data_IF_371839025695
#
_entry.id   IF_371839025695
#
_cell.length_a   1.000
_cell.length_b   1.000
_cell.length_c   1.000
_cell.angle_alpha   90.00
_cell.angle_beta   90.00
_cell.angle_gamma   90.00
#
_symmetry.space_group_name_H-M   'P 1'
#
loop_
_entity.id
_entity.type
_entity.pdbx_description
1 polymer ?
#
# COMPACT_ATOMS: atom_id res chain seq x y z
N UNK A 1 6.35 -0.44 -22.94
CA UNK A 1 6.98 -0.48 -21.52
C UNK A 1 5.64 -1.48 -21.40
N UNK A 2 5.42 -3.01 -21.18
CA UNK A 2 4.14 -3.80 -21.22
C UNK A 2 3.39 -3.28 -20.00
N UNK A 3 1.96 -3.20 -20.80
CA UNK A 3 0.69 -2.62 -20.20
C UNK A 3 0.26 -3.68 -19.15
N UNK A 4 1.26 -4.52 -18.82
CA UNK A 4 0.48 -5.72 -17.93
C UNK A 4 0.92 -4.96 -16.51
N UNK A 5 -0.45 -6.05 -15.45
CA UNK A 5 -0.76 -5.68 -14.71
C UNK A 5 -0.16 -6.10 -13.25
N UNK A 6 0.71 -5.19 -12.47
CA UNK A 6 1.45 -6.00 -11.40
C UNK A 6 0.65 -5.75 -10.07
N UNK A 7 0.91 -6.51 -8.81
CA UNK A 7 0.06 -6.62 -7.79
C UNK A 7 0.88 -6.06 -7.04
N UNK A 8 1.70 -4.91 -6.79
CA UNK A 8 2.54 -4.28 -6.17
C UNK A 8 2.86 -3.08 -6.68
N UNK A 9 1.76 -2.35 -8.06
CA UNK A 9 2.12 -1.35 -8.62
C UNK A 9 0.67 -0.61 -9.14
N UNK A 10 0.59 0.51 -8.71
CA UNK A 10 -0.77 1.54 -9.22
C UNK A 10 -0.12 1.31 -10.86
N UNK A 11 -1.38 1.25 -11.35
CA UNK A 11 -1.25 1.48 -13.07
C UNK A 11 -0.85 2.64 -13.43
N UNK A 12 0.04 2.92 -14.49
CA UNK A 12 0.42 4.58 -14.67
C UNK A 12 0.97 5.23 -14.04
N UNK A 13 2.14 4.99 -12.78
CA UNK A 13 2.90 4.83 -11.89
C UNK A 13 4.26 4.28 -11.96
N UNK A 14 5.18 4.83 -11.63
CA UNK A 14 6.59 3.80 -11.17
C UNK A 14 6.12 2.79 -10.36
N UNK A 15 6.77 1.88 -10.96
CA UNK A 15 6.93 0.69 -9.55
C UNK A 15 7.59 1.20 -8.07
N UNK A 16 7.23 0.82 -7.01
CA UNK A 16 8.15 0.97 -5.53
C UNK A 16 9.45 0.49 -6.12
N UNK A 17 10.12 -0.38 -6.57
CA UNK A 17 11.17 -0.48 -6.72
C UNK A 17 12.01 1.13 -7.32
N UNK A 18 11.71 1.56 -8.30
CA UNK A 18 12.47 2.74 -8.98
C UNK A 18 12.10 4.45 -8.10
N UNK A 19 11.28 4.03 -6.80
CA UNK A 19 10.54 5.17 -5.91
C UNK A 19 12.34 5.54 -5.15
N UNK A 20 13.19 5.97 -5.35
CA UNK A 20 14.40 6.48 -4.46
C UNK A 20 14.10 6.99 -2.94
N UNK A 21 13.30 8.12 -2.87
CA UNK A 21 12.63 8.40 -1.10
C UNK A 21 11.13 7.78 -1.00
N UNK A 22 11.68 7.50 0.64
CA UNK A 22 9.99 7.36 1.23
C UNK A 22 10.17 8.48 2.01
N UNK A 23 8.61 9.20 1.94
CA UNK A 23 8.27 10.51 2.55
C UNK A 23 7.50 9.33 4.10
N UNK A 24 7.00 10.38 5.13
CA UNK A 24 6.86 10.41 6.24
C UNK A 24 6.98 9.34 7.27
N UNK A 25 8.38 8.13 6.75
CA UNK A 25 8.02 7.16 7.52
C UNK A 25 9.26 7.25 8.44
N UNK A 26 10.07 8.34 9.01
CA UNK A 26 11.20 8.53 9.61
C UNK A 26 11.80 7.84 10.16
N UNK A 27 10.67 7.60 11.24
CA UNK A 27 10.40 6.44 12.42
C UNK A 27 11.00 4.97 12.63
N UNK A 28 9.96 4.99 11.09
CA UNK A 28 9.88 3.10 10.47
C UNK A 28 11.46 3.19 9.82
N UNK A 29 12.24 4.01 9.56
CA UNK A 29 13.53 3.80 9.01
C UNK A 29 14.64 3.84 9.82
N UNK A 30 14.52 4.41 10.88
CA UNK A 30 15.07 4.44 12.41
C UNK A 30 15.29 3.41 12.98
N UNK A 31 13.98 2.80 13.19
CA UNK A 31 13.87 1.60 14.01
C UNK A 31 14.33 0.60 13.24
N UNK A 32 14.99 0.50 11.84
CA UNK A 32 15.54 -0.56 11.13
C UNK A 32 16.95 -0.38 11.16
N UNK A 33 17.19 0.88 11.02
CA UNK A 33 18.27 1.09 11.16
C UNK A 33 19.24 1.17 12.60
N UNK A 34 18.46 1.27 13.66
CA UNK A 34 19.30 1.09 15.24
C UNK A 34 19.29 -0.55 14.87
N UNK A 35 18.28 -1.45 14.74
CA UNK A 35 18.39 -2.59 15.11
C UNK A 35 19.52 -3.58 14.07
N UNK A 36 19.60 -2.64 13.04
CA UNK A 36 21.29 -3.05 12.06
C UNK A 36 22.50 -2.80 12.39
N UNK A 37 22.31 -1.45 12.85
CA UNK A 37 24.18 -1.03 13.49
C UNK A 37 24.14 -1.82 14.70
N UNK A 38 22.75 -2.60 15.45
CA UNK A 38 22.74 -3.05 17.05
C UNK A 38 23.90 -4.36 16.64
N UNK A 39 23.45 -4.90 15.59
CA UNK A 39 23.79 -6.24 14.82
C UNK A 39 22.34 -7.37 15.14
N UNK A 40 21.51 -6.67 15.73
CA UNK A 40 20.37 -7.76 15.99
C UNK A 40 19.32 -7.41 14.72
N UNK A 41 19.50 -7.44 13.81
CA UNK A 41 18.38 -7.53 12.63
C UNK A 41 17.54 -8.85 12.34
N UNK A 42 16.25 -8.68 13.10
CA UNK A 42 15.56 -9.92 13.23
C UNK A 42 15.21 -10.58 11.07
N UNK A 43 15.22 -11.68 11.34
CA UNK A 43 15.41 -12.76 10.26
C UNK A 43 14.10 -12.25 9.35
N UNK A 44 13.03 -11.86 10.04
CA UNK A 44 11.48 -11.36 9.19
C UNK A 44 10.67 -10.39 9.66
N UNK A 45 10.43 -9.70 8.86
CA UNK A 45 9.89 -8.45 9.36
C UNK A 45 8.48 -7.99 8.68
N UNK A 46 7.54 -7.92 9.48
CA UNK A 46 5.72 -7.80 9.08
C UNK A 46 5.77 -6.11 8.78
N UNK A 47 5.78 -5.70 7.65
CA UNK A 47 5.63 -4.02 7.32
C UNK A 47 4.17 -4.22 7.53
N UNK A 48 3.26 -3.17 8.07
CA UNK A 48 1.68 -3.63 8.60
C UNK A 48 1.20 -1.88 8.41
N UNK A 49 -0.17 -1.81 7.62
CA UNK A 49 -0.20 -0.66 8.07
C UNK A 49 -1.43 -0.45 6.70
N UNK A 50 -2.42 0.77 6.48
CA UNK A 50 -3.45 0.61 5.48
C UNK A 50 -2.43 0.32 3.48
N UNK A 51 -3.41 0.16 2.90
CA UNK A 51 -3.15 -0.19 1.40
C UNK A 51 -2.38 1.93 0.94
N UNK A 52 -1.14 1.41 0.15
CA UNK A 52 -1.06 2.45 -0.28
C UNK A 52 -0.09 3.68 0.32
N UNK A 53 0.12 3.28 1.47
CA UNK A 53 1.13 4.26 2.38
C UNK A 53 2.48 3.99 1.98
N UNK A 54 3.53 2.90 1.46
CA UNK A 54 4.16 3.43 1.16
C UNK A 54 5.51 2.01 1.36
N UNK A 55 4.69 1.14 2.04
CA UNK A 55 4.90 -0.25 2.72
C UNK A 55 6.18 -1.00 1.50
N UNK A 56 5.70 -1.26 0.73
CA UNK A 56 6.44 -1.89 -0.65
C UNK A 56 7.50 -0.85 -1.06
N UNK A 57 7.47 0.62 -1.52
CA UNK A 57 8.63 1.40 -0.64
C UNK A 57 9.61 0.83 -0.04
N UNK A 58 9.54 0.99 1.45
CA UNK A 58 10.23 0.97 2.15
C UNK A 58 11.13 -0.43 2.35
N UNK A 59 10.20 -1.81 1.92
CA UNK A 59 10.39 -2.74 1.80
C UNK A 59 11.82 -2.81 0.46
N UNK A 60 11.75 -2.30 -0.43
CA UNK A 60 12.39 -2.39 -1.69
C UNK A 60 13.63 -1.09 -1.41
N UNK A 61 13.88 -0.44 -0.56
CA UNK A 61 14.67 0.34 -0.47
C UNK A 61 15.20 -0.36 1.02
N UNK A 62 15.00 -0.80 1.65
CA UNK A 62 15.33 -2.26 2.83
C UNK A 62 15.82 -3.22 2.19
N UNK A 63 15.57 -3.54 1.07
CA UNK A 63 16.33 -4.95 0.18
C UNK A 63 17.16 -3.89 -0.37
N UNK A 64 17.37 -2.77 -1.08
CA UNK A 64 18.76 -2.56 -1.63
C UNK A 64 19.60 -2.01 -0.60
N UNK A 65 19.35 -1.23 0.62
CA UNK A 65 20.46 -1.41 1.43
C UNK A 65 20.81 -2.45 2.01
N UNK A 66 20.52 -3.52 2.15
CA UNK A 66 20.67 -4.73 2.94
C UNK A 66 21.66 -5.43 2.11
N UNK A 67 21.32 -5.36 0.85
CA UNK A 67 22.25 -6.41 -0.25
C UNK A 67 23.17 -5.48 -0.56
N UNK A 68 23.31 -4.15 -0.75
CA UNK A 68 24.49 -3.25 -0.66
C UNK A 68 25.28 -3.35 0.47
N UNK A 69 24.72 -3.48 1.74
CA UNK A 69 25.80 -3.60 2.67
C UNK A 69 25.93 -4.97 2.93
N UNK A 70 26.88 -5.43 2.43
CA UNK A 70 27.58 -7.14 3.66
C UNK A 70 27.05 -7.29 4.89
N UNK A 71 27.53 -8.28 5.51
CA UNK A 71 27.33 -8.58 6.35
C UNK A 71 29.02 -8.00 7.13
N UNK A 72 28.63 -7.51 8.48
CA UNK A 72 30.29 -7.40 8.65
C UNK A 72 30.93 -8.46 9.28
N UNK A 73 31.83 -9.15 9.06
CA UNK A 73 32.74 -10.48 9.22
C UNK A 73 33.66 -9.80 10.37
N UNK A 74 33.20 -9.14 11.50
CA UNK A 74 33.48 -8.60 12.72
C UNK A 74 35.64 -8.23 12.39
N UNK A 75 35.97 -7.95 11.75
CA UNK A 75 37.41 -8.08 11.56
C UNK A 75 37.56 -6.47 10.63
N UNK A 76 37.24 -5.56 11.54
CA UNK A 76 37.28 -3.98 11.11
C UNK A 76 38.58 -3.80 11.41
N UNK A 77 40.11 -3.73 10.25
CA UNK A 77 41.02 -4.02 10.76
C UNK A 77 41.45 -2.56 10.85
N UNK A 78 40.41 -1.33 10.78
CA UNK A 78 40.34 0.06 10.68
C UNK A 78 39.16 0.74 11.69
N UNK A 79 39.44 0.76 12.73
CA UNK A 79 38.62 1.49 13.70
C UNK A 79 37.08 0.88 14.07
N UNK A 80 35.99 1.42 14.75
CA UNK A 80 34.45 1.17 14.94
C UNK A 80 33.94 1.49 14.05
N UNK A 81 32.89 1.02 13.17
CA UNK A 81 31.71 1.41 12.11
C UNK A 81 31.28 2.58 12.10
N UNK A 82 31.05 3.72 11.56
CA UNK A 82 30.54 5.01 11.57
C UNK A 82 28.50 4.13 11.49
N UNK A 83 28.26 4.79 12.42
CA UNK A 83 26.78 4.61 12.50
C UNK A 83 26.03 5.01 11.38
N UNK A 84 25.37 3.90 10.53
CA UNK A 84 24.46 4.25 9.47
C UNK A 84 23.28 5.32 9.69
N UNK A 85 22.88 6.25 9.57
CA UNK A 85 21.84 7.82 9.21
C UNK A 85 21.42 7.29 8.10
N UNK A 86 21.33 6.18 6.90
CA UNK A 86 20.29 6.55 6.08
C UNK A 86 20.08 4.85 5.50
N UNK A 87 18.81 4.56 5.31
CA UNK A 87 18.87 3.37 3.86
C UNK A 87 19.31 3.96 2.76
N UNK A 88 19.41 4.96 2.55
CA UNK A 88 19.63 5.18 1.02
C UNK A 88 20.99 4.87 0.44
N UNK A 89 21.15 4.44 -0.87
CA UNK A 89 22.12 3.55 -1.37
C UNK A 89 21.68 4.47 -2.80
N UNK A 90 22.72 5.18 -3.23
CA UNK A 90 22.99 5.62 -4.68
C UNK A 90 22.23 4.85 -5.87
N UNK A 91 21.49 5.61 -6.58
CA UNK A 91 20.70 5.28 -7.94
C UNK A 91 22.20 4.67 -8.83
N UNK A 92 23.17 4.80 -8.93
CA UNK A 92 24.41 4.58 -9.80
C UNK A 92 25.18 3.41 -8.84
N UNK A 93 24.96 2.86 -7.78
CA UNK A 93 25.50 1.94 -7.41
C UNK A 93 24.84 0.58 -7.91
N UNK A 94 25.73 -0.80 -8.06
CA UNK A 94 25.24 -1.68 -8.80
C UNK A 94 24.38 -2.29 -8.32
N UNK A 95 24.08 -2.66 -7.04
CA UNK A 95 23.17 -3.58 -6.25
C UNK A 95 21.89 -2.80 -6.93
N UNK A 96 21.94 -0.91 -6.95
CA UNK A 96 20.27 -0.61 -7.64
C UNK A 96 20.05 -0.32 -8.61
N UNK A 97 21.18 -0.72 -9.81
CA UNK A 97 21.37 -0.82 -11.21
C UNK A 97 20.28 -2.02 -11.44
N UNK A 98 20.64 -3.04 -10.47
CA UNK A 98 20.56 -4.98 -10.95
C UNK A 98 18.98 -4.58 -10.35
N UNK A 99 18.16 -3.80 -9.04
CA UNK A 99 17.44 -4.28 -8.42
C UNK A 99 16.36 -3.15 -10.11
N UNK A 100 16.71 -2.49 -10.37
CA UNK A 100 15.90 -1.46 -11.52
C UNK A 100 15.62 -2.35 -12.79
N UNK A 101 16.39 -3.06 -13.17
CA UNK A 101 16.65 -3.86 -13.86
C UNK A 101 16.16 -5.53 -13.48
N UNK A 102 15.73 -5.56 -12.35
CA UNK A 102 14.88 -6.56 -11.94
C UNK A 102 16.04 -7.99 -12.30
N UNK A 103 17.09 -7.73 -12.04
CA UNK A 103 18.47 -9.01 -12.27
C UNK A 103 18.98 -8.96 -10.32
N UNK A 104 18.71 -8.57 -9.83
CA UNK A 104 19.37 -8.78 -8.71
C UNK A 104 19.40 -10.22 -8.29
N UNK A 105 20.01 -10.57 -8.36
CA UNK A 105 20.19 -12.39 -7.86
C UNK A 105 19.96 -12.52 -6.03
N UNK A 106 20.28 -11.54 -5.37
CA UNK A 106 20.18 -11.31 -3.73
C UNK A 106 18.96 -11.13 -3.58
N UNK A 107 17.73 -11.23 -4.49
CA UNK A 107 16.58 -10.19 -4.19
C UNK A 107 15.64 -11.35 -4.97
N UNK A 108 14.59 -11.80 -4.18
CA UNK A 108 13.52 -12.40 -5.01
C UNK A 108 12.15 -11.72 -4.36
N UNK A 109 11.34 -11.56 -5.16
CA UNK A 109 10.05 -10.83 -4.92
C UNK A 109 8.97 -11.76 -5.21
N UNK A 110 8.11 -11.87 -4.12
CA UNK A 110 6.23 -12.72 -4.45
C UNK A 110 5.45 -11.91 -4.38
N UNK A 111 4.67 -11.90 -5.73
CA UNK A 111 3.06 -10.89 -5.80
C UNK A 111 2.25 -12.14 -5.99
N UNK A 112 1.26 -11.70 -5.94
CA UNK A 112 0.13 -12.47 -7.11
C UNK A 112 -0.12 -12.13 -8.57
N UNK A 113 0.30 -13.84 -9.03
CA UNK A 113 0.65 -13.92 -9.93
C UNK A 113 0.12 -13.73 -11.19
N UNK A 114 0.22 -13.30 -12.66
CA UNK A 114 -1.00 -12.74 -13.32
C UNK A 114 -0.98 -14.06 -14.42
N UNK A 115 -2.24 -14.55 -14.66
CA UNK A 115 -3.19 -14.93 -14.87
C UNK A 115 -3.01 -14.88 -16.62
N UNK A 116 -2.16 -15.74 -17.40
CA UNK A 116 -1.73 -15.22 -19.04
C UNK A 116 -3.32 -15.51 -19.99
N UNK A 117 -4.02 -16.69 -19.16
CA UNK A 117 -5.51 -16.67 -19.77
C UNK A 117 -6.44 -15.53 -19.55
N UNK A 118 -6.48 -15.72 -18.27
CA UNK A 118 -7.93 -14.53 -17.73
C UNK A 118 -7.81 -13.20 -17.91
N UNK A 119 -5.94 -13.11 -18.66
CA UNK A 119 -6.00 -11.60 -18.61
C UNK A 119 -5.85 -10.92 -17.36
N UNK A 120 -5.80 -11.57 -16.11
CA UNK A 120 -5.91 -10.58 -14.88
C UNK A 120 -4.84 -11.37 -13.62
N UNK A 121 -4.85 -10.45 -12.92
CA UNK A 121 -4.19 -11.00 -11.69
C UNK A 121 -4.83 -11.95 -10.88
N UNK A 122 -4.20 -13.32 -10.35
CA UNK A 122 -4.88 -14.24 -9.70
C UNK A 122 -5.12 -13.40 -8.15
N UNK A 123 -6.17 -14.10 -7.40
CA UNK A 123 -6.82 -13.53 -6.29
C UNK A 123 -6.07 -13.75 -5.34
N UNK A 124 -5.15 -15.10 -5.01
CA UNK A 124 -4.31 -15.41 -4.41
C UNK A 124 -2.45 -15.63 -4.93
N UNK A 125 -1.92 -15.65 -3.35
CA UNK A 125 -0.54 -16.13 -3.82
C UNK A 125 -0.86 -17.69 -3.25
N UNK A 126 -0.13 -18.32 -4.24
CA UNK A 126 -0.06 -19.84 -3.97
C UNK A 126 0.97 -20.62 -3.66
N UNK A 127 1.26 -21.52 -3.34
CA UNK A 127 2.41 -22.49 -2.85
C UNK A 127 3.61 -22.29 -4.04
N UNK A 128 3.07 -22.45 -5.11
CA UNK A 128 3.28 -22.45 -6.62
C UNK A 128 5.07 -21.31 -6.58
N UNK A 129 4.41 -20.08 -5.94
CA UNK A 129 5.26 -18.83 -5.51
C UNK A 129 5.96 -19.13 -5.21
N UNK A 130 5.65 -19.83 -3.66
CA UNK A 130 6.52 -19.97 -2.56
C UNK A 130 7.33 -21.03 -2.59
N UNK A 131 7.34 -21.86 -3.54
CA UNK A 131 8.35 -23.19 -4.04
C UNK A 131 9.66 -22.50 -4.54
N UNK A 132 9.07 -21.14 -5.16
CA UNK A 132 9.95 -20.64 -6.15
C UNK A 132 11.63 -20.17 -4.77
N UNK A 133 11.28 -19.92 -3.50
CA UNK A 133 12.16 -19.80 -2.75
C UNK A 133 13.05 -20.61 -2.63
N UNK A 134 12.63 -22.20 -2.24
CA UNK A 134 13.58 -23.40 -2.30
C UNK A 134 14.88 -23.32 -3.47
N UNK A 135 14.23 -22.91 -4.84
CA UNK A 135 15.57 -23.21 -5.38
C UNK A 135 16.20 -21.71 -5.19
N UNK A 136 15.72 -20.28 -4.66
CA UNK A 136 16.52 -19.11 -4.51
C UNK A 136 17.67 -19.12 -3.46
N UNK A 137 17.11 -19.68 -2.45
CA UNK A 137 17.93 -20.20 -1.02
C UNK A 137 18.94 -21.63 -1.04
N UNK A 138 18.75 -22.05 -2.71
CA UNK A 138 19.62 -23.21 -3.02
C UNK A 138 20.66 -23.02 -3.55
N UNK A 139 20.51 -21.78 -4.37
CA UNK A 139 22.15 -21.26 -4.69
C UNK A 139 22.60 -20.63 -3.92
N UNK A 140 23.97 -21.17 -3.98
CA UNK A 140 24.84 -20.44 -3.01
C UNK A 140 25.11 -19.42 -3.49
N UNK A 141 25.04 -18.06 -2.27
CA UNK A 141 25.73 -16.76 -2.61
C UNK A 141 26.98 -16.66 -3.00
N UNK A 142 27.30 -15.81 -4.42
CA UNK A 142 28.91 -16.46 -4.52
C UNK A 142 29.40 -15.28 -3.60
N UNK A 143 28.95 -14.53 -2.83
CA UNK A 143 29.94 -14.01 -2.35
C UNK A 143 29.66 -13.54 -0.80
N UNK A 144 28.80 -14.53 -0.49
CA UNK A 144 28.40 -14.78 0.83
C UNK A 144 27.21 -13.47 1.69
N UNK A 145 27.11 -12.57 0.56
CA UNK A 145 25.84 -11.48 0.81
C UNK A 145 24.83 -12.06 1.74
N UNK A 146 23.80 -10.74 1.65
CA UNK A 146 22.63 -11.29 2.07
C UNK A 146 21.71 -11.71 1.05
N UNK A 147 20.48 -12.13 1.35
CA UNK A 147 19.48 -12.46 0.76
C UNK A 147 18.18 -12.22 0.82
N UNK A 148 17.56 -11.27 0.30
CA UNK A 148 16.16 -10.56 0.72
C UNK A 148 14.99 -11.21 0.27
N UNK A 149 13.80 -11.56 0.65
CA UNK A 149 12.59 -11.86 0.28
C UNK A 149 11.83 -11.30 0.31
N UNK A 150 10.83 -10.31 -0.45
CA UNK A 150 9.79 -9.63 -0.39
C UNK A 150 8.83 -10.37 -0.82
N UNK A 151 7.77 -10.47 0.09
CA UNK A 151 6.07 -10.93 -0.11
C UNK A 151 5.18 -9.86 -0.28
N UNK A 152 4.52 -9.57 -0.80
CA UNK A 152 3.67 -8.37 -1.24
C UNK A 152 2.52 -8.98 -1.83
N UNK A 153 1.60 -8.96 -1.28
CA UNK A 153 0.90 -9.06 0.42
C UNK A 153 0.49 -10.38 0.93
N UNK A 154 1.48 -10.08 2.07
CA UNK A 154 1.37 -11.58 2.59
C UNK A 154 0.20 -12.45 2.99
N UNK A 155 -1.06 -11.29 3.10
CA UNK A 155 -2.48 -11.40 3.67
C UNK A 155 -3.60 -11.69 2.28
N UNK A 156 -2.51 -11.69 1.20
CA UNK A 156 -3.17 -12.98 -0.17
C UNK A 156 -2.71 -13.95 0.00
N UNK A 157 -2.09 -14.41 0.41
CA UNK A 157 -1.44 -16.35 0.34
C UNK A 157 -2.71 -17.06 0.68
N UNK A 158 -2.63 -18.40 0.14
CA UNK A 158 -3.88 -19.04 0.42
C UNK A 158 -3.04 -20.04 1.48
N UNK A 159 -4.14 -20.94 2.21
CA UNK A 159 -3.24 -21.65 3.52
C UNK A 159 -2.43 -22.66 3.24
N UNK A 160 -1.88 -22.62 2.07
CA UNK A 160 -1.16 -23.82 1.77
C UNK A 160 0.62 -23.15 1.39
N UNK A 161 0.20 -22.07 0.71
CA UNK A 161 1.32 -20.92 0.90
C UNK A 161 1.71 -20.43 2.08
N UNK A 162 0.95 -19.82 3.31
CA UNK A 162 0.96 -19.76 4.43
C UNK A 162 2.00 -20.76 5.13
N UNK A 163 1.32 -21.73 5.08
CA UNK A 163 2.57 -22.79 6.18
C UNK A 163 3.44 -23.24 5.34
N UNK A 164 3.50 -22.92 3.84
CA UNK A 164 5.05 -23.18 3.37
C UNK A 164 6.04 -21.90 3.70
N UNK A 165 5.15 -20.75 4.57
CA UNK A 165 6.37 -20.00 4.65
C UNK A 165 7.09 -20.29 5.51
N UNK A 166 6.09 -20.87 6.71
CA UNK A 166 6.57 -21.03 8.14
C UNK A 166 7.61 -21.82 8.63
N UNK A 167 7.83 -22.86 7.16
CA UNK A 167 9.03 -23.29 7.13
C UNK A 167 10.20 -22.64 7.64
N UNK A 168 10.54 -21.62 6.64
CA UNK A 168 11.27 -20.38 6.56
C UNK A 168 11.31 -19.36 7.74
N UNK A 169 10.33 -19.30 8.25
CA UNK A 169 10.04 -18.44 9.64
C UNK A 169 10.94 -19.17 10.88
N UNK A 170 11.19 -20.74 11.16
CA UNK A 170 11.41 -21.37 11.71
C UNK A 170 12.78 -21.28 11.61
N UNK A 171 13.09 -21.99 10.54
CA UNK A 171 14.50 -22.49 10.00
C UNK A 171 15.38 -21.63 9.13
N UNK A 172 15.46 -20.18 9.31
CA UNK A 172 15.35 -18.80 8.66
C UNK A 172 17.28 -19.49 7.84
N UNK A 173 17.07 -19.54 6.21
CA UNK A 173 18.38 -19.71 6.00
C UNK A 173 19.50 -18.64 6.25
N UNK A 174 20.50 -19.12 5.80
CA UNK A 174 21.88 -18.16 6.65
C UNK A 174 22.00 -16.69 5.93
N UNK A 175 21.83 -15.86 6.46
CA UNK A 175 22.17 -14.18 5.59
C UNK A 175 20.06 -14.22 5.34
N UNK A 176 19.71 -15.13 5.19
CA UNK A 176 18.65 -14.16 4.89
C UNK A 176 17.29 -13.40 5.69
N UNK A 177 16.68 -12.79 4.85
CA UNK A 177 15.94 -11.44 5.66
C UNK A 177 14.25 -11.46 4.61
N UNK A 178 13.49 -11.85 5.17
CA UNK A 178 12.32 -11.62 5.46
C UNK A 178 11.45 -10.44 5.01
N UNK A 179 10.85 -9.88 4.00
CA UNK A 179 9.98 -8.56 4.20
C UNK A 179 8.78 -9.03 3.80
N UNK A 180 7.45 -9.29 5.10
CA UNK A 180 6.11 -9.62 4.27
C UNK A 180 5.58 -8.18 4.78
N UNK A 181 4.94 -7.69 3.85
CA UNK A 181 3.78 -6.71 3.41
C UNK A 181 2.43 -6.90 4.06
N UNK A 182 1.94 -6.37 4.94
CA UNK A 182 0.21 -7.03 5.13
C UNK A 182 -0.57 -5.55 5.49
N UNK A 183 -1.37 -5.36 4.52
CA UNK A 183 -2.97 -5.07 4.57
C UNK A 183 -4.16 -5.12 5.83
N UNK A 184 -3.74 -6.40 6.36
CA UNK A 184 -4.69 -6.75 6.41
C UNK A 184 -4.53 -7.73 8.06
N UNK A 185 -3.14 -7.60 8.66
CA UNK A 185 -2.53 -8.14 9.45
C UNK A 185 -3.70 -9.43 10.36
N UNK A 186 -4.69 -8.98 10.55
CA UNK A 186 -5.40 -9.83 10.88
C UNK A 186 -5.60 -11.22 10.41
N UNK A 187 -5.66 -11.21 9.09
CA UNK A 187 -6.16 -12.62 8.19
C UNK A 187 -4.57 -13.27 8.01
N UNK A 188 -3.41 -12.69 8.41
CA UNK A 188 -2.10 -14.13 8.46
C UNK A 188 -2.40 -14.83 9.67
N UNK A 189 -1.99 -15.71 9.73
CA UNK A 189 -1.72 -17.19 11.07
C UNK A 189 -1.04 -16.40 11.73
N UNK A 190 -1.81 -16.48 12.92
CA UNK A 190 -0.88 -16.26 14.74
C UNK A 190 -0.01 -16.71 14.46
N UNK A 191 0.79 -17.25 13.82
CA UNK A 191 1.99 -18.76 13.80
C UNK A 191 2.89 -17.43 13.06
N UNK A 192 1.93 -16.90 11.72
CA UNK A 192 3.40 -15.99 11.22
C UNK A 192 4.04 -15.01 11.86
N UNK A 193 2.86 -14.28 12.08
CA UNK A 193 2.75 -12.58 13.11
C UNK A 193 3.88 -13.05 14.32
N UNK A 194 3.77 -14.28 14.91
CA UNK A 194 5.19 -14.38 16.01
C UNK A 194 6.35 -14.39 15.57
N UNK A 195 6.45 -14.78 14.67
CA UNK A 195 7.92 -14.68 14.02
C UNK A 195 8.55 -14.02 13.49
N UNK A 196 7.46 -12.84 13.18
CA UNK A 196 7.80 -11.81 12.65
C UNK A 196 8.15 -10.48 13.94
N UNK A 197 8.65 -9.60 13.44
CA UNK A 197 9.31 -8.62 14.08
C UNK A 197 8.09 -7.76 13.29
N UNK A 198 7.39 -6.41 14.04
CA UNK A 198 6.08 -6.10 13.57
C UNK A 198 6.41 -4.86 13.43
N UNK A 199 6.81 -3.93 12.12
CA UNK A 199 6.84 -2.36 11.62
C UNK A 199 5.52 -2.03 11.32
N UNK A 200 4.99 -0.84 11.90
CA UNK A 200 3.54 -0.47 11.53
C UNK A 200 4.46 1.27 10.83
N UNK A 201 2.77 1.20 10.13
CA UNK A 201 3.21 2.34 9.14
C UNK A 201 2.00 2.89 9.12
N UNK A 202 2.61 4.49 9.38
CA UNK A 202 0.95 5.22 9.52
C UNK A 202 0.16 5.33 8.26
N UNK A 203 -0.93 6.07 8.05
CA UNK A 203 -0.94 7.04 6.94
C UNK A 203 -0.44 8.54 6.89
N UNK A 204 -0.28 9.02 5.79
CA UNK A 204 1.06 10.16 5.73
C UNK A 204 -0.25 11.65 5.98
N UNK A 205 0.50 12.86 6.31
CA UNK A 205 -0.21 13.77 6.61
C UNK A 205 -0.40 14.35 5.56
N UNK A 206 -1.42 15.79 5.65
CA UNK A 206 -1.15 16.66 4.07
C UNK A 206 -0.23 17.11 3.53
N UNK A 207 1.25 17.32 4.14
CA UNK A 207 2.09 17.90 3.68
C UNK A 207 3.05 16.99 3.11
N UNK A 208 2.98 15.79 3.89
CA UNK A 208 4.16 14.38 3.22
C UNK A 208 3.41 13.78 2.13
N UNK A 209 1.73 13.81 1.99
CA UNK A 209 1.44 13.24 1.10
C UNK A 209 0.94 13.84 -0.41
N UNK A 210 1.53 15.61 -0.32
CA UNK A 210 1.43 16.19 -1.36
C UNK A 210 2.85 15.45 -1.98
N UNK A 211 3.95 15.89 -1.29
CA UNK A 211 5.25 15.45 -1.99
C UNK A 211 5.27 14.20 -1.71
N UNK A 212 5.26 13.16 -1.63
CA UNK A 212 5.03 11.74 -1.76
C UNK A 212 4.26 11.44 -2.93
N UNK A 213 3.28 11.98 -2.95
CA UNK A 213 2.13 11.87 -4.66
C UNK A 213 3.23 12.24 -5.49
N UNK A 214 3.74 13.43 -5.61
CA UNK A 214 4.59 14.23 -6.39
C UNK A 214 5.72 13.19 -6.56
N UNK A 215 6.75 12.78 -5.92
CA UNK A 215 7.67 12.27 -5.91
C UNK A 215 7.46 10.46 -6.74
N UNK A 216 6.10 10.44 -6.88
CA UNK A 216 5.90 9.15 -7.31
C UNK A 216 5.25 9.05 -8.76
N UNK A 217 5.20 10.47 -8.92
CA UNK A 217 5.31 11.43 -10.59
C UNK A 217 3.61 11.90 -10.91
N UNK A 218 2.79 11.82 -9.80
CA UNK A 218 1.85 12.50 -9.89
C UNK A 218 1.70 14.36 -9.95
N UNK A 219 0.84 14.41 -10.29
CA UNK A 219 0.72 16.21 -10.18
C UNK A 219 -0.80 16.46 -9.00
N UNK A 220 -0.28 17.26 -8.66
CA UNK A 220 -0.82 18.19 -7.47
C UNK A 220 -1.62 19.32 -7.93
N UNK A 221 -2.65 19.44 -7.89
CA UNK A 221 -2.81 20.79 -8.12
C UNK A 221 -3.08 21.47 -6.20
N UNK A 222 -2.59 22.43 -6.01
CA UNK A 222 -2.46 22.88 -4.68
C UNK A 222 -3.86 23.59 -4.33
N UNK A 223 -4.73 23.98 -5.08
CA UNK A 223 -6.00 24.26 -4.76
C UNK A 223 -7.20 23.04 -4.05
N UNK A 224 -6.79 22.03 -5.11
CA UNK A 224 -7.19 20.51 -4.79
C UNK A 224 -6.46 19.58 -3.60
N UNK A 225 -5.51 20.00 -3.11
CA UNK A 225 -4.66 18.73 -2.39
C UNK A 225 -5.26 18.50 -0.96
N UNK A 226 -6.06 19.10 -0.37
CA UNK A 226 -6.75 19.13 0.79
C UNK A 226 -7.62 18.13 0.63
N UNK A 227 -8.56 18.45 -0.31
CA UNK A 227 -9.73 17.27 -0.65
C UNK A 227 -8.84 16.17 -1.67
N UNK A 228 -8.30 16.06 -1.90
CA UNK A 228 -7.12 14.62 -2.07
C UNK A 228 -6.50 13.95 -0.98
N UNK A 229 -5.86 14.55 -0.25
CA UNK A 229 -5.51 13.89 1.25
C UNK A 229 -6.87 13.51 1.76
N UNK A 230 -7.80 14.34 1.97
CA UNK A 230 -9.11 13.77 2.71
C UNK A 230 -9.39 12.63 2.23
N UNK A 231 -10.07 12.48 0.81
CA UNK A 231 -10.62 11.39 0.10
C UNK A 231 -9.62 10.40 -0.13
N UNK A 232 -8.04 10.39 0.02
CA UNK A 232 -7.36 9.52 0.18
C UNK A 232 -6.90 8.66 1.42
N UNK A 233 -7.21 9.31 2.17
CA UNK A 233 -7.28 8.90 4.17
C UNK A 233 -5.75 8.62 4.19
N UNK A 234 -4.83 9.89 3.58
CA UNK A 234 -3.35 9.77 3.94
C UNK A 234 -2.95 8.20 3.09
N UNK A 235 -3.03 7.54 2.20
CA UNK A 235 -2.94 6.82 1.11
C UNK A 235 -2.09 7.43 -0.37
N UNK A 236 -1.11 7.38 -0.53
CA UNK A 236 -0.32 7.71 -1.49
C UNK A 236 -0.86 6.95 -2.52
N UNK A 237 -0.93 5.76 -3.00
CA UNK A 237 -1.82 4.73 -3.41
C UNK A 237 -2.88 5.03 -3.95
N UNK A 238 -3.86 5.46 -3.13
CA UNK A 238 -5.39 5.85 -3.27
C UNK A 238 -5.34 7.57 -3.65
N UNK A 239 -4.53 8.43 -3.43
CA UNK A 239 -4.65 9.67 -4.17
C UNK A 239 -3.77 9.77 -5.48
N UNK A 240 -2.99 8.76 -5.91
CA UNK A 240 -2.39 8.85 -7.41
C UNK A 240 -3.67 8.10 -8.26
N UNK A 241 -4.53 6.55 -7.30
CA UNK A 241 -5.83 6.43 -8.47
C UNK A 241 -6.69 7.74 -8.40
N UNK A 242 -6.98 8.11 -7.40
CA UNK A 242 -7.93 9.77 -7.39
C UNK A 242 -7.35 10.28 -8.84
N UNK A 243 -6.32 10.87 -8.80
CA UNK A 243 -5.66 11.65 -9.72
C UNK A 243 -6.01 11.16 -11.57
N UNK A 244 -5.40 9.99 -11.81
CA UNK A 244 -5.44 9.01 -12.66
C UNK A 244 -6.82 8.79 -12.79
N UNK A 245 -7.98 8.81 -12.26
CA UNK A 245 -9.42 8.44 -13.02
C UNK A 245 -10.71 9.47 -12.60
N UNK A 246 -9.94 10.96 -12.44
CA UNK A 246 -10.73 11.81 -11.93
C UNK A 246 -11.62 11.71 -10.51
N UNK A 247 -10.86 11.23 -9.66
CA UNK A 247 -11.29 10.68 -8.33
C UNK A 247 -12.26 12.21 -7.99
N UNK A 248 -11.68 13.04 -7.89
CA UNK A 248 -12.11 14.62 -7.11
C UNK A 248 -13.74 14.81 -7.69
N UNK A 249 -13.86 14.64 -9.46
CA UNK A 249 -14.78 14.89 -10.10
C UNK A 249 -16.12 14.10 -9.48
N UNK A 250 -15.44 12.62 -9.47
CA UNK A 250 -16.62 11.74 -9.43
C UNK A 250 -17.12 11.80 -7.84
N UNK A 251 -16.41 12.34 -7.09
CA UNK A 251 -16.74 13.16 -5.63
C UNK A 251 -17.79 13.60 -5.11
N UNK A 252 -17.46 14.78 -6.16
CA UNK A 252 -18.30 15.87 -6.44
C UNK A 252 -19.77 15.32 -7.41
N UNK A 253 -19.40 14.76 -8.10
CA UNK A 253 -20.78 14.45 -8.79
C UNK A 253 -21.73 13.54 -7.46
N UNK A 254 -21.08 12.74 -6.70
CA UNK A 254 -21.53 12.20 -5.63
C UNK A 254 -22.35 13.32 -4.93
N UNK A 255 -21.43 13.71 -4.02
CA UNK A 255 -21.87 14.94 -3.36
C UNK A 255 -23.27 16.14 -3.67
N UNK A 256 -23.37 16.07 -5.48
CA UNK A 256 -24.42 16.64 -5.45
C UNK A 256 -25.36 15.86 -5.75
N UNK A 257 -25.06 14.38 -6.38
CA UNK A 257 -26.12 13.48 -6.08
C UNK A 257 -26.83 13.23 -4.92
N UNK A 258 -26.12 13.18 -3.70
CA UNK A 258 -26.52 13.19 -2.07
C UNK A 258 -27.58 14.43 -1.91
N UNK A 259 -27.00 15.27 -2.13
CA UNK A 259 -27.29 16.96 -2.18
C UNK A 259 -29.05 16.97 -2.62
N UNK A 260 -29.15 15.93 -3.23
CA UNK A 260 -30.89 15.55 -3.80
C UNK A 260 -31.81 15.17 -2.84
N UNK A 261 -31.09 14.34 -1.83
CA UNK A 261 -31.63 13.40 -1.31
C UNK A 261 -33.14 14.11 -0.22
N UNK A 262 -34.26 13.64 -0.26
CA UNK A 262 -34.92 12.73 -0.51
C UNK A 262 -35.14 12.32 -1.92
N UNK A 263 -35.63 13.20 -2.62
CA UNK A 263 -35.96 13.30 -3.79
C UNK A 263 -34.41 12.54 -5.27
N UNK A 264 -33.89 11.86 -5.15
CA UNK A 264 -32.99 11.41 -6.00
C UNK A 264 -33.08 12.03 -7.56
N UNK A 265 -32.05 12.87 -7.60
CA UNK A 265 -32.23 13.18 -9.17
C UNK A 265 -31.70 11.73 -10.02
N UNK A 266 -32.45 11.10 -10.59
CA UNK A 266 -32.32 9.76 -11.28
C UNK A 266 -31.75 10.04 -12.36
N UNK A 267 -31.90 11.06 -13.05
CA UNK A 267 -31.14 10.92 -14.26
C UNK A 267 -29.70 11.11 -13.99
N UNK A 268 -29.05 11.60 -12.78
CA UNK A 268 -27.89 11.79 -12.87
C UNK A 268 -27.01 10.59 -12.10
N UNK A 269 -28.06 9.98 -11.44
CA UNK A 269 -27.91 8.45 -10.79
C UNK A 269 -27.54 7.64 -12.12
N UNK A 270 -28.42 7.65 -12.92
CA UNK A 270 -28.43 6.54 -14.20
C UNK A 270 -27.19 7.25 -15.14
N UNK A 271 -26.60 8.36 -15.56
CA UNK A 271 -25.41 8.80 -15.84
C UNK A 271 -24.29 8.35 -15.36
N UNK A 272 -24.00 8.61 -13.70
CA UNK A 272 -23.15 8.17 -13.00
C UNK A 272 -22.78 6.29 -13.13
N UNK A 273 -24.32 5.75 -12.96
CA UNK A 273 -24.19 4.22 -13.11
C UNK A 273 -23.55 3.73 -14.50
N UNK A 274 -24.47 4.16 -15.94
CA UNK A 274 -23.71 3.88 -17.03
C UNK A 274 -22.45 4.65 -17.87
N UNK A 275 -21.88 5.08 -17.03
CA UNK A 275 -20.29 5.54 -17.03
C UNK A 275 -19.73 4.47 -16.36
N UNK A 276 -19.91 3.66 -15.46
CA UNK A 276 -19.46 2.57 -14.99
C UNK A 276 -19.57 1.16 -15.53
N UNK A 277 -20.63 1.10 -16.16
CA UNK A 277 -21.02 0.01 -17.43
C UNK A 277 -19.87 -0.39 -18.17
N UNK A 278 -19.57 -1.87 -17.82
CA UNK A 278 -18.70 -2.49 -19.07
C UNK A 278 -17.51 -3.24 -18.46
N UNK A 279 -17.13 -4.25 -19.02
CA UNK A 279 -16.27 -5.06 -18.50
C UNK A 279 -14.47 -4.08 -18.77
N UNK A 280 -14.30 -3.19 -19.29
CA UNK A 280 -13.44 -1.85 -19.70
C UNK A 280 -13.43 -1.05 -18.51
N UNK A 281 -14.64 -0.90 -17.62
CA UNK A 281 -14.98 0.43 -16.93
C UNK A 281 -15.19 -0.06 -15.00
N UNK A 282 -14.28 -1.46 -15.03
CA UNK A 282 -14.45 -2.26 -13.85
C UNK A 282 -13.39 -1.15 -12.70
N UNK A 283 -12.52 -0.76 -12.81
CA UNK A 283 -12.12 0.26 -12.31
C UNK A 283 -12.57 1.69 -11.70
N UNK A 284 -13.21 2.10 -12.71
CA UNK A 284 -13.92 3.53 -12.28
C UNK A 284 -15.39 2.77 -11.31
N UNK A 285 -15.74 1.67 -11.82
CA UNK A 285 -17.07 1.09 -10.74
C UNK A 285 -16.66 1.24 -9.34
N UNK A 286 -15.47 0.85 -9.31
CA UNK A 286 -14.61 0.00 -7.57
C UNK A 286 -14.13 1.41 -7.06
N UNK A 287 -13.60 2.76 -7.81
CA UNK A 287 -13.40 3.76 -7.05
C UNK A 287 -14.98 4.48 -6.87
N UNK A 288 -15.83 4.20 -7.99
CA UNK A 288 -17.26 5.08 -7.44
C UNK A 288 -17.78 4.20 -6.09
N UNK A 289 -17.61 3.15 -5.92
CA UNK A 289 -18.39 2.34 -4.82
C UNK A 289 -16.97 2.84 -3.49
N UNK A 290 -15.91 2.91 -3.60
CA UNK A 290 -15.06 3.26 -3.04
C UNK A 290 -15.51 4.90 -2.36
N UNK A 291 -15.80 5.64 -3.11
CA UNK A 291 -15.87 7.27 -2.92
C UNK A 291 -17.28 7.23 -2.45
N UNK A 292 -18.37 6.50 -2.61
CA UNK A 292 -19.49 6.41 -2.26
C UNK A 292 -19.21 5.87 -0.54
N UNK A 293 -18.47 4.75 -0.35
CA UNK A 293 -18.16 4.61 1.28
C UNK A 293 -17.01 5.53 1.91
N UNK A 294 -16.79 6.39 0.97
CA UNK A 294 -16.13 7.48 1.96
C UNK A 294 -17.24 8.46 1.92
N UNK A 295 -17.58 8.69 1.17
CA UNK A 295 -19.17 10.18 1.69
C UNK A 295 -20.01 9.89 2.57
N UNK A 296 -20.51 8.54 2.91
CA UNK A 296 -21.33 7.73 3.24
C UNK A 296 -20.71 8.12 5.02
N UNK A 297 -19.49 7.75 4.71
CA UNK A 297 -18.41 7.74 6.37
C UNK A 297 -18.38 8.81 7.00
N UNK A 298 -18.28 9.79 5.62
CA UNK A 298 -17.84 11.58 6.13
C UNK A 298 -19.57 11.56 6.88
N UNK A 299 -20.31 11.13 6.21
CA UNK A 299 -21.80 11.86 6.93
C UNK A 299 -22.09 11.00 8.23
N UNK A 300 -21.73 9.67 8.33
CA UNK A 300 -22.24 9.16 9.84
C UNK A 300 -21.07 9.93 10.93
N UNK A 301 -19.82 9.87 10.29
CA UNK A 301 -18.97 10.74 11.13
C UNK A 301 -19.30 12.03 11.44
N UNK A 302 -19.93 12.78 10.70
CA UNK A 302 -20.38 14.25 11.34
C UNK A 302 -22.28 14.00 12.10
N UNK A 303 -22.34 13.59 11.80
CA UNK A 303 -23.85 12.85 12.93
C UNK A 303 -23.53 12.68 14.41
N UNK A 304 -22.61 12.08 14.44
CA UNK A 304 -22.31 11.70 15.56
C UNK A 304 -21.16 12.19 16.06
N UNK A 305 -20.04 12.97 15.53
CA UNK A 305 -19.57 14.13 16.01
C UNK A 305 -20.10 15.74 16.12
N UNK A 306 -21.79 15.70 15.81
CA UNK A 306 -22.70 17.09 15.52
C UNK A 306 -21.74 18.49 14.68
N UNK A 307 -20.76 17.96 13.62
CA UNK A 307 -20.00 18.87 13.04
C UNK A 307 -19.96 18.67 11.90
N UNK A 308 -20.04 19.38 10.73
CA UNK A 308 -19.30 18.89 9.57
C UNK A 308 -17.71 18.61 9.05
N UNK A 309 -17.02 18.23 8.70
CA UNK A 309 -15.38 18.05 8.27
C UNK A 309 -14.86 19.32 8.15
N UNK A 310 -13.93 19.57 8.88
CA UNK A 310 -13.15 20.52 8.90
C UNK A 310 -12.30 21.02 6.87
N UNK A 311 -12.50 20.24 6.37
CA UNK A 311 -11.59 20.10 5.15
C UNK A 311 -13.28 19.76 3.86
N UNK A 312 -13.61 20.49 3.08
CA UNK A 312 -14.72 19.95 2.10
C UNK A 312 -14.20 19.40 1.11
N UNK A 313 -14.12 17.96 0.82
CA UNK A 313 -13.53 17.52 -0.30
C UNK A 313 -14.04 17.70 -1.55
N UNK A 314 -15.24 18.55 -1.95
CA UNK A 314 -16.75 19.03 -2.72
C UNK A 314 -16.70 20.24 -2.44
N UNK A 315 -17.55 20.92 -3.45
CA UNK A 315 -18.37 21.99 -3.56
C UNK A 315 -19.85 21.59 -3.09
N UNK A 316 -20.19 22.48 -1.98
CA UNK A 316 -21.59 21.98 -0.86
C UNK A 316 -21.82 20.92 -0.16
N UNK A 317 -20.21 20.07 -0.10
CA UNK A 317 -20.67 18.91 0.62
C UNK A 317 -20.83 19.12 2.40
N UNK A 318 -20.54 20.46 3.10
CA UNK A 318 -20.43 20.64 3.98
C UNK A 318 -22.22 21.04 4.69
N UNK A 319 -22.59 21.88 3.40
CA UNK A 319 -24.28 21.74 3.43
C UNK A 319 -25.20 20.55 3.43
N UNK A 320 -24.70 19.82 2.42
CA UNK A 320 -25.32 18.59 1.94
C UNK A 320 -25.30 17.34 3.56
N UNK A 321 -23.79 17.61 4.18
CA UNK A 321 -23.79 16.89 5.50
C UNK A 321 -24.49 17.47 6.43
N UNK A 322 -24.57 18.85 6.66
CA UNK A 322 -25.12 19.16 7.83
C UNK A 322 -27.05 19.14 8.01
N UNK A 323 -27.22 19.25 6.41
CA UNK A 323 -28.60 18.49 5.93
C UNK A 323 -28.90 17.01 6.85
N UNK A 324 -27.94 15.86 5.95
CA UNK A 324 -28.69 14.93 5.65
C UNK A 324 -27.80 14.09 7.09
N UNK A 325 -26.87 14.89 7.63
CA UNK A 325 -26.63 13.90 9.48
C UNK A 325 -26.57 15.09 10.46
N UNK A 326 -27.87 15.83 10.65
CA UNK A 326 -27.38 17.15 11.45
C UNK A 326 -27.57 16.30 13.26
N UNK A 327 -27.70 15.31 13.28
CA UNK A 327 -27.39 14.64 14.87
C UNK A 327 -26.94 13.09 14.62
N UNK A 328 -26.73 12.79 16.15
CA UNK A 328 -26.02 11.30 16.56
C UNK A 328 -27.10 10.37 15.59
N UNK A 329 -28.35 10.51 15.49
CA UNK A 329 -29.48 9.16 15.14
C UNK A 329 -29.00 9.01 13.54
N UNK A 330 -29.07 10.56 12.97
CA UNK A 330 -28.80 10.18 11.79
C UNK A 330 -27.27 9.68 11.24
N UNK A 331 -26.61 10.06 12.13
CA UNK A 331 -25.15 9.55 12.22
C UNK A 331 -25.43 7.80 11.84
N UNK A 332 -26.13 7.30 12.67
CA UNK A 332 -25.96 5.60 13.00
C UNK A 332 -27.15 5.30 12.28
N UNK A 333 -27.47 5.75 11.58
CA UNK A 333 -28.59 5.60 10.44
C UNK A 333 -27.96 5.35 8.96
N UNK A 334 -26.75 6.40 8.74
CA UNK A 334 -26.11 6.75 8.09
C UNK A 334 -24.82 5.33 7.86
N UNK A 335 -24.57 4.86 9.31
CA UNK A 335 -23.46 4.22 9.31
C UNK A 335 -24.09 2.32 9.09
N UNK A 336 -25.49 2.39 8.98
CA UNK A 336 -25.98 1.40 9.18
C UNK A 336 -26.38 1.26 7.31
N UNK A 337 -26.53 1.90 6.62
CA UNK A 337 -26.80 2.34 5.08
C UNK A 337 -25.77 1.92 4.54
N UNK A 338 -24.49 2.73 5.22
CA UNK A 338 -22.92 2.26 4.54
C UNK A 338 -22.97 0.73 4.32
N UNK A 339 -23.09 0.06 5.68
CA UNK A 339 -22.60 -1.26 5.93
C UNK A 339 -23.69 -2.22 4.80
N UNK A 340 -24.56 -1.85 4.57
CA UNK A 340 -25.92 -2.78 3.75
C UNK A 340 -25.53 -2.50 2.26
N UNK A 341 -25.00 -0.78 1.13
CA UNK A 341 -24.72 -0.72 0.35
C UNK A 341 -23.56 -1.64 0.16
N UNK A 342 -22.15 -1.50 0.95
CA UNK A 342 -21.11 -2.48 1.13
C UNK A 342 -21.32 -3.80 1.06
N UNK A 343 -22.08 -4.43 1.52
CA UNK A 343 -22.42 -5.91 0.97
C UNK A 343 -23.24 -6.45 -0.17
N UNK A 344 -23.77 -5.01 -0.27
CA UNK A 344 -24.39 -5.29 -2.15
C UNK A 344 -23.54 -5.61 -2.84
N UNK A 345 -22.35 -4.98 -2.58
CA UNK A 345 -21.44 -4.37 -3.74
C UNK A 345 -20.27 -5.18 -3.84
N UNK A 346 -20.24 -6.32 -2.60
CA UNK A 346 -19.72 -6.88 -2.72
C UNK A 346 -19.47 -8.78 -3.28
#
# INVERSE_FOLDING_TARGET
>A
MSDRPEADRVTGTPHPRDCPRLIGHAAAEAEILASFDEGRLHHAWLLTGPQGIGKATLAWRLARFLIATPPQDGSSLFGEPVPLTSLDIPDDHPVARRMIAGAEPGLCSITRPFDEKAKRLKAQITVEELRRLSGFFGLSAADGGRRVVIIDSADEMNASAANALLKMLEEPPRNAILLLISHQPARLLPTIRSRCRTLRLGTLGPADMATAVTAAGGQVDPASAAALSELAQGSVGAALRLLSQDGLGIYAELVALLATSPQLDRQRALALANSCAGRQNEARLDLVLQLLDVALARLARAGALGRAPEVQAAAGESTMISRLAPNAQSGRDWAARAQVIGDRAR
#
